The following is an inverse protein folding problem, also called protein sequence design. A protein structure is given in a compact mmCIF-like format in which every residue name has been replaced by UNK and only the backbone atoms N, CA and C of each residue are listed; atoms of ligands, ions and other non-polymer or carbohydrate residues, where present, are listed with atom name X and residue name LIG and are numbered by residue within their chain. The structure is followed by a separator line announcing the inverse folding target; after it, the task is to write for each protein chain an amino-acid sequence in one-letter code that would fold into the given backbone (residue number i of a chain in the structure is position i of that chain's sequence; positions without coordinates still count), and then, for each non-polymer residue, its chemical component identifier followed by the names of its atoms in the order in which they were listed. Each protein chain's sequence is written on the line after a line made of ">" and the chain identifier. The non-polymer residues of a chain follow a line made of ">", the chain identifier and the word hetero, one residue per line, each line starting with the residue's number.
data_IF_003531280639
#
_entry.id   IF_003531280639
#
_cell.length_a   1.000
_cell.length_b   1.000
_cell.length_c   1.000
_cell.angle_alpha   90.00
_cell.angle_beta   90.00
_cell.angle_gamma   90.00
#
_symmetry.space_group_name_H-M   'P 1'
#
loop_
_entity.id
_entity.type
_entity.pdbx_description
1 polymer ?
#
# COMPACT_ATOMS: atom_id res chain seq x y z
N UNK A 1 20.67 9.62 -7.72
CA UNK A 1 19.95 10.74 -8.48
C UNK A 1 19.78 11.65 -7.98
N UNK A 2 19.94 13.11 -8.33
CA UNK A 2 20.48 14.56 -8.13
C UNK A 2 19.36 15.64 -9.14
N UNK A 3 18.43 14.77 -9.30
CA UNK A 3 17.39 15.20 -10.86
C UNK A 3 15.82 14.91 -10.34
N UNK A 4 14.87 15.72 -10.28
CA UNK A 4 13.50 15.84 -10.29
C UNK A 4 13.37 14.90 -12.15
N UNK A 5 12.34 14.08 -11.76
CA UNK A 5 11.59 13.38 -12.77
C UNK A 5 10.04 13.37 -12.66
N UNK A 6 9.30 14.32 -13.91
CA UNK A 6 8.47 14.33 -13.87
C UNK A 6 7.87 13.05 -15.19
N UNK A 7 6.26 12.93 -15.17
CA UNK A 7 5.90 12.41 -15.78
C UNK A 7 4.40 12.16 -15.57
N UNK A 8 3.86 11.44 -16.93
CA UNK A 8 2.73 10.94 -16.93
C UNK A 8 2.43 9.63 -17.19
N UNK A 9 1.42 8.92 -16.80
CA UNK A 9 1.41 7.48 -16.61
C UNK A 9 -0.23 7.48 -17.24
N UNK A 10 -0.54 7.06 -18.34
CA UNK A 10 -1.73 6.35 -18.98
C UNK A 10 -2.19 4.83 -18.35
N UNK A 11 -3.29 4.88 -18.00
CA UNK A 11 -3.84 3.73 -18.00
C UNK A 11 -5.17 3.06 -19.05
N UNK A 12 -5.19 1.77 -19.18
CA UNK A 12 -6.09 1.86 -20.14
C UNK A 12 -6.84 0.70 -19.49
N UNK A 13 -8.31 0.93 -18.78
CA UNK A 13 -8.79 -0.54 -18.22
C UNK A 13 -9.99 -0.94 -19.49
N UNK A 14 -9.89 -2.06 -20.27
CA UNK A 14 -10.59 -2.45 -21.25
C UNK A 14 -11.40 -3.73 -20.50
N UNK A 15 -12.75 -3.78 -20.35
CA UNK A 15 -13.44 -4.77 -19.71
C UNK A 15 -12.70 -5.15 -18.13
N UNK A 16 -12.56 -4.10 -17.67
CA UNK A 16 -11.59 -4.39 -16.36
C UNK A 16 -11.81 -3.10 -15.08
N UNK A 17 -12.20 -3.69 -14.27
CA UNK A 17 -12.97 -3.71 -12.99
C UNK A 17 -11.61 -2.53 -12.26
N UNK A 18 -11.14 -1.32 -12.84
CA UNK A 18 -9.88 -0.68 -12.22
C UNK A 18 -10.38 0.77 -11.05
N UNK A 19 -10.08 0.56 -9.84
CA UNK A 19 -10.77 1.28 -8.81
C UNK A 19 -11.78 1.25 -8.49
N UNK A 20 -12.65 0.35 -8.48
CA UNK A 20 -14.19 -0.05 -8.40
C UNK A 20 -14.88 0.58 -7.18
N UNK A 21 -15.73 0.67 -6.35
CA UNK A 21 -16.54 1.06 -5.94
C UNK A 21 -16.67 -0.78 -5.00
N UNK A 22 -17.50 -0.58 -3.91
CA UNK A 22 -18.75 -1.87 -3.31
C UNK A 22 -19.09 -2.09 -4.25
N UNK A 23 -19.98 -1.36 -5.18
CA UNK A 23 -21.24 -2.08 -6.28
C UNK A 23 -20.35 -2.35 -7.25
N UNK A 24 -19.55 -2.28 -7.58
CA UNK A 24 -18.51 -2.69 -8.39
C UNK A 24 -18.62 -1.78 -10.18
N UNK A 25 -18.81 -0.57 -9.59
CA UNK A 25 -18.67 0.92 -10.61
C UNK A 25 -17.52 1.94 -10.34
N UNK A 26 -17.18 1.90 -10.96
CA UNK A 26 -15.68 3.08 -11.37
C UNK A 26 -16.19 4.62 -10.45
N UNK A 27 -15.31 4.80 -9.18
CA UNK A 27 -14.94 5.62 -8.20
C UNK A 27 -15.30 6.98 -8.98
N UNK A 28 -16.12 7.99 -8.40
CA UNK A 28 -16.50 9.05 -9.10
C UNK A 28 -16.35 10.17 -8.12
N UNK A 29 -15.91 11.44 -8.24
CA UNK A 29 -16.09 12.28 -7.02
C UNK A 29 -17.36 13.04 -7.40
N UNK A 30 -17.69 14.19 -5.97
CA UNK A 30 -18.69 14.57 -6.01
C UNK A 30 -19.91 15.07 -7.75
N UNK A 31 -18.50 15.55 -8.85
CA UNK A 31 -19.17 16.24 -9.99
C UNK A 31 -19.46 15.20 -10.90
N UNK A 32 -19.42 13.94 -10.52
CA UNK A 32 -19.57 12.82 -11.48
C UNK A 32 -18.47 11.92 -12.49
N UNK A 33 -17.08 12.83 -12.30
CA UNK A 33 -16.22 12.34 -13.00
C UNK A 33 -15.54 11.35 -12.55
N UNK A 34 -15.49 10.49 -13.41
CA UNK A 34 -14.15 8.82 -12.72
C UNK A 34 -13.06 9.21 -12.34
N UNK A 35 -12.37 8.63 -11.43
CA UNK A 35 -10.96 9.02 -10.87
C UNK A 35 -10.15 8.02 -10.92
N UNK A 36 -9.00 7.94 -10.73
CA UNK A 36 -8.20 6.86 -10.15
C UNK A 36 -7.12 7.23 -8.66
N UNK A 37 -7.22 6.73 -7.65
CA UNK A 37 -6.87 7.12 -6.56
C UNK A 37 -5.37 6.41 -6.77
N UNK A 38 -4.33 7.03 -5.94
CA UNK A 38 -3.16 6.57 -5.79
C UNK A 38 -3.15 5.37 -5.01
N UNK A 39 -3.37 4.94 -4.20
CA UNK A 39 -3.76 4.07 -4.07
C UNK A 39 -4.30 2.63 -4.66
N UNK A 40 -4.93 2.77 -5.66
CA UNK A 40 -5.23 1.96 -6.65
C UNK A 40 -4.43 1.36 -7.57
N UNK A 41 -3.62 2.73 -8.01
CA UNK A 41 -2.46 2.17 -8.76
C UNK A 41 -1.04 1.76 -8.05
N UNK A 42 -0.97 2.00 -6.86
CA UNK A 42 -0.16 1.71 -5.77
C UNK A 42 -0.26 0.28 -4.92
N UNK A 43 -1.43 -0.39 -5.11
CA UNK A 43 -1.13 -1.34 -4.97
C UNK A 43 -0.44 -2.49 -5.78
N UNK A 44 -1.08 -2.53 -6.92
CA UNK A 44 -0.25 -3.68 -7.87
C UNK A 44 1.24 -3.73 -8.32
N UNK A 45 1.69 -2.64 -7.80
CA UNK A 45 3.06 -2.78 -8.05
C UNK A 45 3.39 -2.97 -6.18
N UNK A 46 3.12 -3.13 -5.51
CA UNK A 46 3.38 -3.34 -4.05
C UNK A 46 3.53 -4.98 -4.21
N UNK A 47 2.03 -5.37 -4.88
CA UNK A 47 2.08 -6.58 -5.13
C UNK A 47 3.08 -7.51 -5.96
N UNK A 48 3.40 -6.85 -6.80
CA UNK A 48 4.01 -7.66 -7.84
C UNK A 48 5.43 -7.60 -7.04
N UNK A 49 6.09 -6.35 -6.44
CA UNK A 49 6.98 -7.01 -5.35
C UNK A 49 6.86 -7.59 -4.10
N UNK A 50 5.95 -8.06 -3.72
CA UNK A 50 6.25 -8.92 -2.45
C UNK A 50 5.83 -10.50 -3.22
N UNK A 51 5.48 -10.54 -4.37
CA UNK A 51 5.12 -11.59 -5.42
C UNK A 51 6.65 -12.42 -5.84
N UNK A 52 7.93 -11.33 -6.06
CA UNK A 52 9.21 -11.32 -6.23
C UNK A 52 9.56 -11.57 -5.02
N UNK A 53 9.65 -11.48 -3.95
CA UNK A 53 10.00 -11.63 -2.65
C UNK A 53 10.45 -10.59 -2.48
N UNK A 54 10.31 -9.36 -2.66
CA UNK A 54 11.08 -7.75 -2.12
C UNK A 54 10.39 -7.55 -0.75
N UNK A 55 10.38 -7.14 0.02
CA UNK A 55 10.08 -6.45 1.24
C UNK A 55 9.12 -5.13 0.88
N UNK A 56 8.00 -5.55 1.31
CA UNK A 56 7.33 -4.52 1.06
C UNK A 56 5.94 -4.62 2.89
N UNK A 57 6.33 -3.76 3.22
CA UNK A 57 5.53 -3.19 4.46
C UNK A 57 4.06 -2.98 4.42
N UNK A 58 3.64 -1.96 3.60
CA UNK A 58 2.22 -1.80 3.84
C UNK A 58 1.57 -2.19 2.49
N UNK A 59 1.36 -3.46 2.60
CA UNK A 59 0.36 -4.05 2.08
C UNK A 59 -0.40 -5.22 2.94
N UNK A 60 -1.66 -6.05 2.53
CA UNK A 60 -2.41 -6.78 3.45
C UNK A 60 -1.79 -7.99 3.33
N UNK A 61 -1.31 -8.46 5.11
CA UNK A 61 -0.54 -9.48 4.76
C UNK A 61 -1.78 -10.21 6.01
N UNK A 62 -1.92 -11.75 6.08
CA UNK A 62 -2.82 -12.74 6.83
C UNK A 62 -2.03 -13.75 7.71
N UNK A 63 -2.10 -13.89 8.75
CA UNK A 63 -2.02 -14.80 9.93
C UNK A 63 -3.42 -15.78 10.45
N UNK A 64 -2.79 -17.03 10.52
CA UNK A 64 -3.69 -18.01 11.12
C UNK A 64 -4.04 -17.59 12.60
N UNK A 65 -5.04 -17.15 13.21
CA UNK A 65 -5.57 -17.20 14.57
C UNK A 65 -6.18 -18.38 15.08
N UNK A 66 -5.51 -18.59 16.47
CA UNK A 66 -6.33 -20.08 17.29
C UNK A 66 -7.74 -19.49 18.04
N UNK A 67 -9.06 -19.88 17.90
CA UNK A 67 -9.72 -19.42 18.51
C UNK A 67 -10.15 -20.23 19.83
N UNK A 68 -11.07 -19.55 20.79
CA UNK A 68 -11.31 -20.44 21.83
C UNK A 68 -12.27 -21.38 21.02
N UNK A 69 -12.11 -22.68 21.65
CA UNK A 69 -12.84 -24.10 20.73
C UNK A 69 -12.17 -24.85 19.69
N UNK A 70 -10.63 -24.68 19.54
CA UNK A 70 -10.15 -25.19 18.33
C UNK A 70 -10.43 -24.73 17.23
N UNK A 71 -11.34 -23.83 16.62
CA UNK A 71 -11.38 -23.16 15.39
C UNK A 71 -10.37 -22.11 15.22
N UNK A 72 -10.18 -22.14 13.83
CA UNK A 72 -8.99 -21.72 13.31
C UNK A 72 -9.32 -20.40 12.19
N UNK A 73 -9.06 -19.32 12.25
CA UNK A 73 -9.31 -17.98 11.58
C UNK A 73 -8.17 -17.45 11.01
N UNK A 74 -8.56 -16.66 9.55
CA UNK A 74 -7.51 -15.97 8.89
C UNK A 74 -7.26 -14.84 9.09
N UNK A 75 -6.71 -13.77 9.75
CA UNK A 75 -7.25 -12.56 9.84
C UNK A 75 -6.21 -11.80 9.62
N UNK A 76 -6.28 -10.53 9.12
CA UNK A 76 -5.16 -9.01 8.95
C UNK A 76 -4.00 -8.81 10.08
N UNK A 77 -3.06 -9.67 9.76
CA UNK A 77 -1.88 -8.88 10.37
C UNK A 77 -2.01 -7.30 10.47
N UNK A 78 -1.92 -6.94 11.68
CA UNK A 78 -1.23 -5.24 12.27
C UNK A 78 -0.21 -4.85 11.61
N UNK A 79 0.08 -3.49 11.43
CA UNK A 79 1.17 -3.06 11.34
C UNK A 79 2.42 -3.16 12.01
N UNK A 80 2.39 -3.20 13.20
CA UNK A 80 3.28 -3.62 14.26
C UNK A 80 3.65 -5.15 14.08
N UNK A 81 2.52 -5.69 13.14
CA UNK A 81 2.95 -7.94 13.02
C UNK A 81 3.23 -7.78 11.80
N UNK A 82 2.90 -7.20 11.05
CA UNK A 82 3.61 -7.31 9.12
C UNK A 82 5.39 -6.58 9.52
N UNK A 83 5.86 -5.44 10.50
CA UNK A 83 7.04 -5.31 10.71
C UNK A 83 7.83 -6.61 11.57
N UNK A 84 7.45 -7.00 12.57
CA UNK A 84 7.96 -8.24 13.24
C UNK A 84 7.87 -9.08 12.42
N UNK A 85 7.21 -9.68 11.35
CA UNK A 85 7.38 -10.86 10.62
C UNK A 85 8.07 -10.29 9.88
N UNK A 86 8.12 -9.16 8.95
CA UNK A 86 9.01 -8.80 7.35
C UNK A 86 10.52 -8.92 7.88
N UNK A 87 11.03 -7.88 9.26
CA UNK A 87 12.16 -7.43 9.39
C UNK A 87 12.75 -8.85 10.55
N UNK A 88 11.89 -9.58 10.65
CA UNK A 88 12.43 -11.06 12.12
C UNK A 88 12.84 -10.24 13.65
N UNK A 89 12.13 -9.26 13.61
CA UNK A 89 11.96 -8.97 15.31
C UNK A 89 10.77 -9.42 15.93
N UNK A 90 11.61 -9.59 17.12
CA UNK A 90 10.48 -10.86 18.31
C UNK A 90 9.54 -9.90 18.77
N UNK A 91 9.78 -8.73 19.39
CA UNK A 91 8.72 -7.78 19.55
C UNK A 91 9.16 -6.19 19.81
N UNK A 92 8.79 -5.40 18.82
CA UNK A 92 8.80 -4.13 18.21
C UNK A 92 8.93 -3.30 19.70
N UNK A 93 7.89 -3.61 20.94
CA UNK A 93 8.08 -3.06 22.06
C UNK A 93 8.70 -3.41 23.02
N UNK A 94 9.87 -4.56 22.85
CA UNK A 94 11.25 -4.46 23.43
C UNK A 94 12.13 -3.76 22.97
N UNK A 95 12.09 -3.53 21.32
CA UNK A 95 13.32 -3.63 20.47
C UNK A 95 12.64 -1.97 20.08
N UNK A 96 12.62 -0.99 20.92
CA UNK A 96 12.22 0.02 19.89
C UNK A 96 13.39 1.28 20.03
N UNK A 97 15.19 0.65 19.56
CA UNK A 97 15.77 1.75 18.73
C UNK A 97 15.19 2.25 17.42
N UNK A 98 14.72 3.68 17.76
CA UNK A 98 14.32 4.41 16.73
C UNK A 98 15.13 4.41 15.34
N UNK A 99 16.27 4.04 15.26
CA UNK A 99 17.57 4.22 14.40
C UNK A 99 17.50 2.49 13.59
N UNK A 100 17.34 1.50 14.55
CA UNK A 100 17.33 0.65 13.80
C UNK A 100 15.62 0.02 13.26
N UNK A 101 15.13 0.60 13.61
CA UNK A 101 13.26 0.80 13.06
C UNK A 101 13.71 1.63 12.19
N UNK A 102 14.24 2.78 11.97
CA UNK A 102 14.37 3.50 10.34
C UNK A 102 15.23 3.05 9.28
N UNK A 103 16.53 1.94 10.05
CA UNK A 103 16.73 1.34 8.86
C UNK A 103 16.05 0.18 8.52
N UNK A 104 15.67 -0.42 9.38
CA UNK A 104 14.47 -1.71 9.00
C UNK A 104 13.56 -0.92 7.72
N UNK A 105 12.70 0.10 8.04
CA UNK A 105 11.82 0.81 7.35
C UNK A 105 12.33 1.02 5.76
N UNK A 106 13.76 1.46 5.80
CA UNK A 106 14.36 1.94 4.47
C UNK A 106 14.72 0.55 3.96
N UNK A 107 14.66 -0.73 4.08
CA UNK A 107 14.51 -1.85 3.58
C UNK A 107 13.47 -2.28 2.50
N UNK A 108 12.29 -1.43 3.30
CA UNK A 108 11.14 -1.61 2.45
C UNK A 108 11.05 -1.10 1.02
N UNK A 109 11.14 -1.92 0.21
CA UNK A 109 10.71 -1.06 -1.57
C UNK A 109 9.44 -0.16 -1.01
N UNK A 110 8.30 -0.30 -1.26
CA UNK A 110 7.58 0.40 -0.63
C UNK A 110 7.48 1.76 0.00
N UNK A 111 8.58 1.68 1.33
CA UNK A 111 8.57 2.81 2.06
C UNK A 111 9.77 3.72 1.44
N UNK A 112 10.81 3.15 0.45
CA UNK A 112 11.43 4.01 0.04
C UNK A 112 10.70 4.72 -1.35
N UNK A 113 9.57 4.19 -1.78
CA UNK A 113 9.27 4.58 -2.94
C UNK A 113 8.40 5.37 -2.68
N UNK A 114 7.52 5.12 -1.74
CA UNK A 114 5.83 5.74 -1.80
C UNK A 114 6.01 6.84 -0.33
N UNK A 115 6.91 6.57 0.64
CA UNK A 115 6.67 6.93 2.15
C UNK A 115 6.17 6.14 2.88
N UNK A 116 6.15 6.55 4.27
CA UNK A 116 5.79 5.47 5.25
C UNK A 116 4.92 6.56 6.50
N UNK A 117 4.39 6.55 6.42
CA UNK A 117 3.55 7.14 8.22
C UNK A 117 3.50 5.88 9.37
N UNK A 118 4.76 5.68 9.70
CA UNK A 118 5.17 4.26 10.83
C UNK A 118 4.69 5.12 12.52
N UNK A 119 3.66 4.55 12.86
CA UNK A 119 3.53 5.04 14.22
C UNK A 119 2.82 3.87 15.08
N UNK A 120 3.96 2.90 15.64
CA UNK A 120 3.62 1.89 16.44
C UNK A 120 4.59 1.76 17.46
N UNK A 121 4.13 1.03 18.84
CA UNK A 121 5.15 0.93 20.02
C UNK A 121 6.04 1.91 20.25
N UNK A 122 5.25 3.18 20.75
CA UNK A 122 6.41 4.39 21.00
C UNK A 122 6.82 5.04 19.65
N UNK A 123 7.34 4.40 18.65
CA UNK A 123 8.01 5.26 17.55
C UNK A 123 6.70 5.54 16.65
N UNK A 124 7.41 6.97 16.18
CA UNK A 124 6.32 8.10 15.20
C UNK A 124 7.73 8.13 14.60
N UNK A 125 7.14 7.57 13.22
CA UNK A 125 8.17 7.91 11.82
C UNK A 125 7.43 8.20 10.71
N UNK A 126 7.74 9.47 10.07
CA UNK A 126 7.34 9.93 9.02
C UNK A 126 8.23 10.14 7.81
N UNK A 127 8.17 9.10 6.71
CA UNK A 127 9.19 9.29 5.30
C UNK A 127 8.22 9.54 4.25
N UNK A 128 8.60 11.03 3.54
CA UNK A 128 8.50 11.24 2.24
C UNK A 128 8.94 9.74 1.17
N UNK A 129 8.43 9.49 0.38
CA UNK A 129 9.12 8.45 -0.72
C UNK A 129 9.59 9.12 -1.67
N UNK A 130 10.28 8.10 -2.50
CA UNK A 130 11.01 9.16 -3.97
C UNK A 130 10.27 9.26 -4.96
N UNK A 131 8.88 8.92 -4.86
CA UNK A 131 7.88 8.73 -5.95
C UNK A 131 6.19 9.15 -5.44
N UNK A 132 5.90 9.85 -6.09
CA UNK A 132 4.89 10.63 -5.67
C UNK A 132 4.28 11.03 -6.88
N UNK A 133 3.00 10.19 -6.40
CA UNK A 133 1.56 9.60 -7.50
C UNK A 133 0.42 10.88 -7.16
N UNK A 134 0.16 11.34 -8.21
CA UNK A 134 -1.24 12.39 -7.96
C UNK A 134 -2.68 11.42 -8.27
N UNK A 135 -3.30 11.98 -8.34
CA UNK A 135 -4.80 11.08 -8.38
C UNK A 135 -4.94 11.57 -10.31
N UNK A 136 -5.53 10.32 -10.95
CA UNK A 136 -5.69 10.13 -12.35
C UNK A 136 -6.95 10.61 -12.46
N UNK A 137 -7.44 11.00 -13.83
CA UNK A 137 -8.64 11.38 -14.44
C UNK A 137 -9.10 10.78 -15.41
N UNK A 138 -10.00 10.32 -15.43
CA UNK A 138 -10.56 10.04 -17.55
C UNK A 138 -10.62 10.84 -17.90
N UNK A 139 -9.32 10.77 -18.94
CA UNK A 139 -9.78 11.64 -19.97
C UNK A 139 -10.30 11.58 -21.15
N UNK A 140 -11.22 10.05 -21.49
CA UNK A 140 -12.02 9.43 -22.15
C UNK A 140 -14.03 9.71 -21.59
N UNK A 141 -14.66 10.97 -22.20
CA UNK A 141 -15.74 10.79 -21.93
C UNK A 141 -16.40 9.79 -22.51
N UNK A 142 -16.98 8.70 -22.78
CA UNK A 142 -17.63 7.42 -22.96
C UNK A 142 -19.15 7.80 -22.74
N UNK A 143 -20.05 8.80 -23.39
CA UNK A 143 -21.00 9.00 -23.92
C UNK A 143 -21.94 7.88 -24.38
N UNK A 144 -21.27 6.65 -24.69
CA UNK A 144 -21.94 5.55 -25.13
C UNK A 144 -21.80 4.99 -24.41
N UNK A 145 -22.33 4.28 -23.11
CA UNK A 145 -22.94 3.07 -22.90
C UNK A 145 -24.45 2.93 -22.25
N UNK A 146 -25.35 3.29 -23.23
CA UNK A 146 -26.40 3.02 -23.10
C UNK A 146 -26.43 0.93 -23.42
#
# INVERSE_FOLDING_TARGET
>A
MDKRVYGVLGISAIMANWNADFSGYPKTITSGEIFGSDKALKYPMKKMWDDQGDKVLYIKSLRFEKGKKGTTSLIPRSLKERYEQLFQVEDLKKNTDVKEVLENLFQAVDVKNFGATFAEASVNISITGAVQFGQGFNTVSYTHLR
#
